data_IF_219659991377
#
_entry.id   IF_219659991377
#
_cell.length_a   1.000
_cell.length_b   1.000
_cell.length_c   1.000
_cell.angle_alpha   90.00
_cell.angle_beta   90.00
_cell.angle_gamma   90.00
#
_symmetry.space_group_name_H-M   'P 1'
#
loop_
_entity.id
_entity.type
_entity.pdbx_description
1 polymer ?
#
# COMPACT_ATOMS: atom_id res chain seq x y z
N UNK A 1 7.73 11.89 -0.80
CA UNK A 1 7.39 10.61 -1.17
C UNK A 1 8.77 9.90 -2.12
N UNK A 2 9.15 8.80 -2.25
CA UNK A 2 10.29 8.27 -3.09
C UNK A 2 10.04 7.55 -3.85
N UNK A 3 9.76 8.30 -5.38
CA UNK A 3 9.37 7.77 -6.89
C UNK A 3 10.39 6.61 -6.93
N UNK A 4 11.29 5.97 -6.82
CA UNK A 4 12.35 5.51 -6.94
C UNK A 4 12.52 4.19 -6.23
N UNK A 5 11.61 4.32 -4.56
CA UNK A 5 12.06 3.29 -3.92
C UNK A 5 11.44 2.17 -4.64
N UNK A 6 11.75 1.43 -3.29
CA UNK A 6 11.05 -0.29 -3.70
C UNK A 6 9.31 0.19 -3.49
N UNK A 7 8.44 -1.05 -4.39
CA UNK A 7 7.00 -1.07 -4.41
C UNK A 7 7.10 -2.19 -3.12
N UNK A 8 6.49 -2.09 -2.33
CA UNK A 8 6.28 -2.83 -1.36
C UNK A 8 5.43 -3.88 -1.02
N UNK A 9 4.78 -4.97 -0.97
CA UNK A 9 3.78 -6.02 -1.12
C UNK A 9 3.75 -7.15 -0.29
N UNK A 10 2.67 -6.68 0.82
CA UNK A 10 2.57 -7.47 1.71
C UNK A 10 1.18 -8.42 1.59
N UNK A 11 1.36 -9.73 1.36
CA UNK A 11 0.59 -10.73 0.99
C UNK A 11 0.74 -12.21 1.09
N UNK A 12 -0.11 -12.82 2.51
CA UNK A 12 0.54 -14.47 3.10
C UNK A 12 0.30 -15.68 1.82
N UNK A 13 -0.69 -15.26 0.70
CA UNK A 13 -0.99 -16.36 -0.48
C UNK A 13 0.01 -15.89 -1.52
N UNK A 14 0.45 -17.44 -1.54
CA UNK A 14 1.69 -17.16 -2.58
C UNK A 14 0.96 -17.40 -4.41
N UNK A 15 -0.15 -17.17 -4.63
CA UNK A 15 -1.40 -17.18 -5.80
C UNK A 15 -1.14 -15.60 -5.91
N UNK A 16 -1.85 -15.16 -5.15
CA UNK A 16 -1.88 -13.71 -5.35
C UNK A 16 -0.48 -12.78 -5.51
N UNK A 17 0.72 -13.44 -4.87
CA UNK A 17 1.70 -13.03 -4.88
C UNK A 17 2.41 -12.97 -6.45
N UNK A 18 1.91 -14.36 -6.97
CA UNK A 18 2.78 -14.43 -8.25
C UNK A 18 1.83 -13.18 -9.59
N UNK A 19 0.78 -13.60 -8.82
CA UNK A 19 -0.31 -12.45 -9.78
C UNK A 19 0.39 -11.04 -9.85
N UNK A 20 0.70 -10.41 -8.48
CA UNK A 20 0.80 -9.11 -8.59
C UNK A 20 2.63 -9.22 -9.68
N UNK A 21 3.26 -9.88 -8.91
CA UNK A 21 4.79 -9.51 -9.44
C UNK A 21 4.40 -9.85 -11.25
N UNK A 22 3.79 -10.93 -11.87
CA UNK A 22 3.78 -11.01 -13.22
C UNK A 22 2.97 -9.87 -13.94
N UNK A 23 2.41 -9.23 -12.84
CA UNK A 23 1.36 -7.29 -13.15
C UNK A 23 2.74 -6.88 -13.52
N UNK A 24 3.79 -6.43 -12.19
CA UNK A 24 4.84 -5.71 -12.36
C UNK A 24 5.46 -5.52 -13.62
N UNK A 25 6.31 -6.67 -12.97
CA UNK A 25 7.08 -7.81 -14.43
C UNK A 25 6.29 -6.91 -16.13
N UNK A 26 5.24 -7.08 -16.34
CA UNK A 26 4.76 -7.10 -17.56
C UNK A 26 4.25 -5.00 -18.10
N UNK A 27 3.86 -4.45 -16.37
CA UNK A 27 3.84 -3.23 -17.17
C UNK A 27 5.30 -2.32 -16.88
N UNK A 28 6.77 -3.69 -16.71
CA UNK A 28 8.10 -2.55 -16.66
C UNK A 28 8.20 -1.83 -15.76
N UNK A 29 7.56 -1.62 -14.65
CA UNK A 29 8.05 -0.84 -13.51
C UNK A 29 9.15 -0.87 -13.18
N UNK A 30 10.10 0.19 -12.97
CA UNK A 30 11.41 -0.14 -12.41
C UNK A 30 12.05 0.01 -11.06
N UNK A 31 10.70 0.12 -10.18
CA UNK A 31 10.75 -0.40 -8.99
C UNK A 31 10.85 -1.52 -8.41
N UNK A 32 12.28 -1.48 -7.55
CA UNK A 32 12.58 -3.09 -7.41
C UNK A 32 11.06 -3.50 -6.05
N UNK A 33 10.57 -4.31 -6.20
CA UNK A 33 9.44 -5.40 -5.32
C UNK A 33 10.06 -6.10 -4.15
N UNK A 34 9.43 -5.77 -3.11
CA UNK A 34 10.04 -6.07 -1.59
C UNK A 34 8.33 -7.06 -1.20
N UNK A 35 8.53 -8.20 -0.59
CA UNK A 35 7.67 -8.62 -0.27
C UNK A 35 7.72 -9.49 1.17
N UNK A 36 6.30 -9.16 1.78
CA UNK A 36 6.33 -9.45 3.46
C UNK A 36 5.18 -10.77 3.54
N UNK A 37 4.86 -11.33 4.52
CA UNK A 37 3.53 -12.08 4.85
C UNK A 37 3.03 -11.75 5.76
N UNK A 38 3.47 -10.67 6.54
CA UNK A 38 2.91 -9.36 7.64
C UNK A 38 3.27 -8.41 7.19
N UNK A 39 2.64 -7.37 8.01
CA UNK A 39 2.65 -6.09 8.19
C UNK A 39 4.04 -5.84 9.15
N UNK A 40 4.15 -6.56 10.10
CA UNK A 40 5.26 -6.26 11.08
C UNK A 40 5.94 -6.95 10.43
N UNK A 41 6.24 -7.72 9.67
CA UNK A 41 8.13 -8.66 8.66
C UNK A 41 8.23 -7.16 8.13
N UNK A 42 7.28 -6.33 7.18
CA UNK A 42 7.53 -5.31 6.30
C UNK A 42 7.97 -4.21 7.19
N UNK A 43 7.32 -3.52 8.49
CA UNK A 43 7.77 -2.48 9.07
C UNK A 43 8.92 -3.02 10.11
N UNK A 44 9.27 -3.84 10.30
CA UNK A 44 10.83 -4.16 10.81
C UNK A 44 11.61 -3.85 10.03
N UNK A 45 11.64 -4.77 8.88
CA UNK A 45 12.58 -4.52 7.62
C UNK A 45 12.84 -3.26 7.45
N UNK A 46 11.73 -2.30 7.02
CA UNK A 46 11.92 -0.86 6.70
C UNK A 46 12.54 0.07 7.20
N UNK A 47 12.09 -0.60 8.66
CA UNK A 47 12.85 0.74 9.64
C UNK A 47 14.18 0.33 9.49
N UNK A 48 13.88 -1.26 10.36
CA UNK A 48 15.76 -1.52 10.41
C UNK A 48 16.76 -1.40 9.36
N UNK A 49 16.36 -1.10 8.16
CA UNK A 49 17.63 -0.65 6.67
C UNK A 49 17.02 0.61 6.34
N UNK A 50 16.27 1.10 7.02
CA UNK A 50 16.03 2.94 6.48
C UNK A 50 15.37 2.87 4.68
N UNK A 51 14.61 1.79 4.90
CA UNK A 51 14.02 1.96 3.30
C UNK A 51 13.13 2.73 3.43
N UNK A 52 12.95 3.90 2.29
CA UNK A 52 12.21 4.60 1.81
C UNK A 52 11.14 3.75 0.56
N UNK A 53 9.98 3.35 0.54
CA UNK A 53 9.28 2.68 -0.06
C UNK A 53 8.64 4.28 -0.93
N UNK A 54 8.37 3.55 -2.58
CA UNK A 54 7.87 4.17 -3.18
C UNK A 54 5.57 4.45 -2.57
N UNK A 55 5.46 2.90 -2.78
CA UNK A 55 4.38 2.55 -2.55
C UNK A 55 3.79 1.33 -1.83
N UNK A 56 3.55 1.08 -0.91
CA UNK A 56 2.92 -0.39 -0.21
C UNK A 56 1.46 -0.77 -0.81
N UNK A 57 1.23 -2.02 -1.18
CA UNK A 57 0.43 -2.34 -1.22
C UNK A 57 -0.05 -3.67 -0.42
N UNK A 58 -0.98 -3.50 0.52
CA UNK A 58 -1.33 -4.87 1.29
C UNK A 58 -2.61 -5.37 1.23
N UNK A 59 -3.10 -6.82 1.91
CA UNK A 59 -4.00 -7.40 1.66
C UNK A 59 -5.12 -7.24 2.89
N UNK A 60 -5.94 -6.36 2.80
CA UNK A 60 -7.34 -6.00 3.66
C UNK A 60 -7.36 -7.37 5.04
N UNK A 61 -7.03 -8.67 4.80
CA UNK A 61 -7.36 -9.94 5.95
C UNK A 61 -6.30 -9.38 6.65
N UNK A 62 -4.99 -9.57 6.14
CA UNK A 62 -3.70 -9.12 6.85
C UNK A 62 -3.23 -7.70 7.64
N UNK A 63 -4.37 -6.90 7.90
CA UNK A 63 -4.57 -5.47 8.42
C UNK A 63 -5.44 -6.09 9.17
N UNK A 64 -6.19 -6.85 9.24
CA UNK A 64 -7.48 -7.54 10.35
C UNK A 64 -6.39 -7.80 11.35
N UNK A 65 -6.03 -9.58 10.71
CA UNK A 65 -5.46 -10.08 11.42
C UNK A 65 -4.04 -9.09 12.25
N UNK A 66 -3.59 -8.39 11.85
CA UNK A 66 -2.33 -7.64 12.92
C UNK A 66 -3.04 -6.53 13.51
N UNK A 67 -4.01 -6.40 13.46
CA UNK A 67 -5.03 -5.18 14.16
C UNK A 67 -5.19 -6.01 15.71
N UNK A 68 -5.62 -7.14 15.15
CA UNK A 68 -6.45 -8.48 16.33
C UNK A 68 -5.00 -9.06 17.03
N UNK A 69 -3.44 -8.89 16.65
CA UNK A 69 -2.52 -9.53 17.18
C UNK A 69 -1.76 -8.61 18.35
N UNK A 70 -2.49 -7.57 18.84
CA UNK A 70 -1.60 -6.46 19.14
C UNK A 70 -0.45 -6.16 18.87
N UNK A 71 -0.35 -5.98 17.51
CA UNK A 71 0.94 -5.61 16.89
C UNK A 71 0.96 -4.03 17.02
N UNK A 72 2.25 -3.80 17.58
CA UNK A 72 2.85 -2.37 17.97
C UNK A 72 2.07 -1.29 16.51
N UNK A 73 1.67 -1.20 15.30
CA UNK A 73 1.60 -0.22 14.32
C UNK A 73 0.61 -0.86 13.59
N UNK A 74 -0.53 0.16 13.83
CA UNK A 74 -1.69 -0.02 12.72
C UNK A 74 -1.18 0.50 11.37
N UNK A 75 -1.41 0.13 10.32
CA UNK A 75 -1.02 1.18 8.95
C UNK A 75 -1.51 1.86 8.47
N UNK A 76 -2.09 2.24 9.10
CA UNK A 76 -2.06 4.21 9.45
C UNK A 76 -0.89 4.56 9.73
N UNK A 77 -0.58 4.08 10.93
CA UNK A 77 0.84 4.67 11.39
C UNK A 77 2.18 4.78 11.08
N UNK A 78 2.45 3.17 10.32
CA UNK A 78 2.91 2.74 9.37
C UNK A 78 3.13 3.79 7.93
N UNK A 79 2.21 3.84 7.18
CA UNK A 79 2.21 4.95 5.92
C UNK A 79 2.38 6.36 6.71
N UNK A 80 1.75 6.82 7.56
CA UNK A 80 2.43 8.23 8.04
C UNK A 80 3.86 8.25 8.66
N UNK A 81 4.11 7.32 9.01
CA UNK A 81 5.84 7.29 9.73
C UNK A 81 6.82 6.92 8.43
N UNK A 82 6.94 6.00 7.36
CA UNK A 82 7.20 6.10 6.26
C UNK A 82 6.87 7.19 5.48
N UNK A 83 5.99 8.04 5.54
CA UNK A 83 5.50 9.08 4.82
C UNK A 83 5.55 8.64 3.60
N UNK A 84 4.91 7.55 3.16
CA UNK A 84 4.34 6.81 1.93
C UNK A 84 3.14 6.26 1.72
N UNK A 85 2.23 6.35 0.43
CA UNK A 85 1.49 6.00 0.18
C UNK A 85 1.07 4.39 0.84
N UNK A 86 -0.06 4.05 1.32
CA UNK A 86 -0.51 2.06 1.42
C UNK A 86 -1.73 2.63 0.54
N UNK A 87 -2.09 1.17 -0.07
CA UNK A 87 -3.41 0.65 -0.99
C UNK A 87 -3.16 -0.42 -0.40
N UNK A 88 -4.70 -0.88 0.08
CA UNK A 88 -5.23 -1.81 0.48
C UNK A 88 -6.24 -2.85 -0.31
N UNK A 89 -5.47 -3.93 -0.95
CA UNK A 89 -5.75 -4.93 -1.73
C UNK A 89 -6.84 -6.02 -1.13
N UNK A 90 -7.64 -6.67 -1.88
CA UNK A 90 -7.93 -8.46 -1.30
C UNK A 90 -8.23 -9.08 -2.51
N UNK A 91 -8.15 -10.28 -2.36
CA UNK A 91 -8.19 -11.63 -3.29
C UNK A 91 -10.01 -12.09 -2.83
N UNK A 92 -10.18 -12.21 -2.13
CA UNK A 92 -11.17 -12.91 -0.83
C UNK A 92 -12.26 -13.01 -2.17
N UNK A 93 -12.84 -13.88 -2.75
CA UNK A 93 -13.93 -13.95 -3.23
C UNK A 93 -14.11 -13.49 -4.15
N UNK A 94 -13.03 -13.36 -5.22
CA UNK A 94 -12.54 -12.95 -6.50
C UNK A 94 -12.97 -11.06 -6.43
N UNK A 95 -12.91 -10.49 -5.31
CA UNK A 95 -12.77 -8.98 -5.77
C UNK A 95 -11.29 -8.49 -4.70
N UNK A 96 -10.50 -7.45 -6.06
CA UNK A 96 -9.68 -6.87 -5.30
C UNK A 96 -10.31 -5.34 -5.22
N UNK A 97 -9.85 -5.06 -4.25
CA UNK A 97 -10.21 -3.70 -3.66
C UNK A 97 -8.41 -3.29 -3.67
N UNK A 98 -9.21 -1.53 -4.29
CA UNK A 98 -8.16 -0.57 -3.58
C UNK A 98 -8.25 0.52 -2.63
N UNK A 99 -7.81 0.58 -1.38
CA UNK A 99 -8.57 1.82 -0.74
C UNK A 99 -7.29 2.78 -0.38
N UNK A 100 -7.22 3.83 -0.94
CA UNK A 100 -6.45 4.95 -0.37
C UNK A 100 -7.02 5.48 1.13
N UNK A 101 -6.20 5.58 2.01
CA UNK A 101 -6.22 6.22 3.13
C UNK A 101 -6.03 7.54 3.47
N UNK A 102 -5.83 8.44 2.20
CA UNK A 102 -5.67 9.94 2.25
C UNK A 102 -6.14 10.72 1.54
N UNK A 103 -7.19 9.76 0.55
CA UNK A 103 -8.33 10.67 0.05
C UNK A 103 -9.83 10.49 0.97
N UNK A 104 -10.23 12.03 1.52
CA UNK A 104 -11.28 12.00 1.81
C UNK A 104 -12.67 10.98 0.85
N UNK A 105 -13.17 10.12 2.22
CA UNK A 105 -13.83 8.82 1.86
C UNK A 105 -14.65 8.64 0.59
N UNK A 106 -14.72 9.11 -0.46
CA UNK A 106 -15.22 9.64 -2.15
C UNK A 106 -14.50 8.94 -2.94
N UNK A 107 -13.47 8.38 -3.41
CA UNK A 107 -13.34 7.37 -4.47
C UNK A 107 -12.72 6.13 -4.16
N UNK A 108 -13.49 4.88 -3.34
CA UNK A 108 -13.62 3.51 -3.69
C UNK A 108 -13.36 3.26 -5.06
N UNK A 109 -12.09 2.44 -5.41
CA UNK A 109 -12.19 1.95 -7.19
C UNK A 109 -12.58 0.83 -6.64
N UNK A 110 -14.18 0.79 -7.08
CA UNK A 110 -15.19 -0.67 -7.22
C UNK A 110 -15.11 -1.31 -8.44
N UNK A 111 -14.56 -2.42 -8.84
CA UNK A 111 -14.78 -3.24 -9.79
C UNK A 111 -15.09 -4.69 -9.29
N UNK A 112 -16.14 -5.41 -10.02
CA UNK A 112 -16.35 -6.47 -10.27
C UNK A 112 -17.16 -6.78 -11.27
N UNK A 113 -17.29 -7.67 -12.28
CA UNK A 113 -15.84 -9.24 -12.11
C UNK A 113 -14.74 -9.30 -13.27
N UNK A 114 -13.62 -9.53 -13.07
CA UNK A 114 -12.42 -8.98 -13.60
C UNK A 114 -11.72 -10.20 -13.90
N UNK A 115 -11.29 -9.67 -15.48
CA UNK A 115 -10.39 -10.76 -16.13
C UNK A 115 -8.84 -10.36 -15.55
N UNK A 116 -7.69 -10.94 -15.83
CA UNK A 116 -6.32 -10.44 -15.64
C UNK A 116 -6.31 -9.04 -15.66
N UNK A 117 -6.65 -8.90 -17.29
CA UNK A 117 -6.48 -7.61 -18.06
C UNK A 117 -6.94 -6.29 -17.30
N UNK A 118 -7.73 -6.10 -16.99
CA UNK A 118 -8.40 -5.45 -16.25
C UNK A 118 -7.85 -5.32 -14.96
N UNK A 119 -7.29 -6.27 -14.43
CA UNK A 119 -6.66 -6.13 -12.96
C UNK A 119 -5.33 -5.85 -13.57
N UNK A 120 -4.50 -6.20 -14.35
CA UNK A 120 -3.59 -4.99 -14.67
C UNK A 120 -3.70 -3.52 -15.15
N UNK A 121 -4.92 -3.64 -15.13
CA UNK A 121 -5.52 -1.46 -15.98
C UNK A 121 -5.84 -1.18 -14.67
N UNK A 122 -6.33 -1.34 -13.45
CA UNK A 122 -6.12 -0.65 -12.56
C UNK A 122 -4.91 -0.65 -11.68
N UNK A 123 -4.20 -1.67 -12.14
CA UNK A 123 -2.83 -1.37 -11.18
C UNK A 123 -1.38 -0.38 -12.30
N UNK A 124 -1.64 -0.78 -13.23
CA UNK A 124 -1.13 0.11 -14.12
C UNK A 124 -1.99 1.93 -13.76
N UNK A 125 -3.03 1.92 -13.67
CA UNK A 125 -3.66 3.62 -13.47
C UNK A 125 -3.09 3.90 -11.96
N UNK A 126 -2.95 3.22 -10.83
CA UNK A 126 -2.52 3.15 -9.47
C UNK A 126 -1.25 4.28 -9.74
N UNK A 127 -0.55 3.12 -10.42
CA UNK A 127 1.29 3.20 -10.49
C UNK A 127 1.45 4.55 -11.26
N UNK A 128 0.44 4.84 -12.38
CA UNK A 128 0.86 5.80 -12.72
C UNK A 128 0.34 7.31 -12.12
N UNK A 129 -0.74 7.22 -11.69
CA UNK A 129 -1.65 8.14 -10.73
C UNK A 129 -0.10 8.55 -9.76
N UNK A 130 0.37 7.73 -9.16
CA UNK A 130 1.14 8.07 -8.23
C UNK A 130 2.75 8.61 -8.37
N UNK A 131 2.68 7.75 -9.85
CA UNK A 131 4.03 8.25 -10.56
C UNK A 131 4.30 10.25 -11.02
N UNK A 132 2.72 10.16 -11.16
CA UNK A 132 2.78 11.61 -12.05
C UNK A 132 2.42 12.79 -10.98
N UNK A 133 1.46 12.24 -9.75
CA UNK A 133 1.12 13.46 -8.84
C UNK A 133 2.76 13.52 -7.71
N UNK A 134 2.68 14.61 -7.51
CA UNK A 134 3.74 15.62 -6.49
C UNK A 134 2.65 15.57 -5.21
N UNK A 135 2.42 15.16 -4.73
CA UNK A 135 1.97 15.37 -2.89
C UNK A 135 2.51 16.31 -2.44
N UNK A 136 1.49 17.10 -1.90
CA UNK A 136 2.02 18.20 -0.45
C UNK A 136 1.52 17.55 0.25
N UNK A 137 2.72 17.56 1.60
CA UNK A 137 2.63 16.71 2.29
C UNK A 137 1.83 17.80 3.50
N UNK A 138 0.33 17.88 3.90
CA UNK A 138 -0.23 18.92 4.55
C UNK A 138 0.52 18.35 6.11
N UNK A 139 1.29 18.89 6.79
CA UNK A 139 1.71 19.44 7.91
C UNK A 139 0.61 19.87 9.11
N UNK A 140 0.09 18.86 9.69
CA UNK A 140 -1.00 18.81 10.55
C UNK A 140 -0.39 20.10 11.50
N UNK A 141 -0.07 20.81 11.76
CA UNK A 141 0.03 21.94 13.03
C UNK A 141 -0.04 21.19 14.13
N UNK A 142 0.85 20.82 14.96
CA UNK A 142 0.62 20.91 16.78
C UNK A 142 0.50 22.07 17.10
N UNK A 143 -0.79 22.60 17.20
CA UNK A 143 -1.28 23.53 18.35
C UNK A 143 -1.97 22.97 19.91
N UNK A 144 -1.40 22.52 20.02
CA UNK A 144 -1.93 22.02 21.20
C UNK A 144 -1.30 23.30 22.41
N UNK A 145 -2.54 23.79 23.16
CA UNK A 145 -1.80 24.09 24.41
C UNK A 145 -1.56 26.03 24.35
N UNK A 146 -2.83 26.69 24.57
CA UNK A 146 -2.53 27.63 25.54
C UNK A 146 -3.97 28.26 25.83
N UNK A 147 -4.70 27.29 26.62
CA UNK A 147 -5.39 27.69 27.96
C UNK A 147 -4.96 28.39 29.35
N UNK A 148 -4.65 29.54 29.06
CA UNK A 148 -4.74 30.31 30.52
C UNK A 148 -5.06 31.40 30.64
#
# INVERSE_FOLDING_TARGET
>A
MNKKGPIILIENNQGDRKLFTQIFSELGFSNNILYFHSGNDAYNYLISNNVKPFLIFSDIVLLHMDDEQEVNISFKNLSIELNCPCLFFTTVFNQCFVMDLYSAPTQNYMVKPYSYEKFKEIINTILEYWHKNEFIVQKKSKKEKDKL
#
